data_IF_229755103991
#
_entry.id   IF_229755103991
#
_cell.length_a   1.000
_cell.length_b   1.000
_cell.length_c   1.000
_cell.angle_alpha   90.00
_cell.angle_beta   90.00
_cell.angle_gamma   90.00
#
_symmetry.space_group_name_H-M   'P 1'
#
loop_
_entity.id
_entity.type
_entity.pdbx_description
1 polymer ?
#
# COMPACT_ATOMS: atom_id res chain seq x y z
N UNK A 1 6.37 34.52 12.95
CA UNK A 1 7.45 34.63 11.55
C UNK A 1 7.86 32.91 10.98
N UNK A 2 7.03 32.23 10.49
CA UNK A 2 7.88 30.94 9.52
C UNK A 2 8.70 31.43 8.34
N UNK A 3 9.68 31.26 8.72
CA UNK A 3 11.07 30.68 7.73
C UNK A 3 10.95 29.82 7.01
N UNK A 4 11.57 29.93 5.57
CA UNK A 4 11.39 29.19 4.96
C UNK A 4 12.66 28.09 5.26
N UNK A 5 12.20 26.87 5.37
CA UNK A 5 13.18 25.52 6.09
C UNK A 5 13.58 24.53 4.84
N UNK A 6 14.65 23.94 4.33
CA UNK A 6 15.25 23.39 3.87
C UNK A 6 14.51 21.83 4.07
N UNK A 7 13.67 21.09 3.67
CA UNK A 7 13.05 20.01 3.81
C UNK A 7 13.93 18.96 2.49
N UNK A 8 15.20 17.86 3.00
CA UNK A 8 15.07 17.05 1.77
C UNK A 8 14.80 15.69 2.08
N UNK A 9 14.53 14.89 1.33
CA UNK A 9 13.88 13.37 1.35
C UNK A 9 14.61 13.00 0.51
N UNK A 10 14.89 11.34 0.31
CA UNK A 10 15.41 10.16 -0.72
C UNK A 10 14.35 9.16 -0.59
N UNK A 11 13.54 8.36 -1.10
CA UNK A 11 13.23 6.99 -1.52
C UNK A 11 14.47 5.74 -1.26
N UNK A 12 14.33 5.38 -0.03
CA UNK A 12 15.26 4.51 0.34
C UNK A 12 14.61 2.80 0.07
N UNK A 13 15.60 1.35 0.28
CA UNK A 13 14.96 0.74 0.21
C UNK A 13 14.59 -0.24 1.58
N UNK A 14 13.55 -0.30 1.62
CA UNK A 14 12.77 -1.49 2.88
C UNK A 14 13.83 -2.70 3.17
N UNK A 15 14.03 -2.93 4.37
CA UNK A 15 14.47 -4.10 5.32
C UNK A 15 13.28 -4.72 5.08
N UNK A 16 13.39 -6.10 3.75
CA UNK A 16 12.52 -7.24 3.91
C UNK A 16 12.76 -7.94 5.50
N UNK A 17 13.60 -8.11 5.98
CA UNK A 17 13.93 -9.17 6.87
C UNK A 17 13.04 -8.60 8.37
N UNK A 18 13.13 -6.97 8.65
CA UNK A 18 12.98 -6.26 9.49
C UNK A 18 11.13 -6.13 9.43
N UNK A 19 10.77 -6.09 8.06
CA UNK A 19 9.30 -6.20 8.33
C UNK A 19 8.70 -7.74 7.87
N UNK A 20 9.22 -8.45 7.72
CA UNK A 20 9.00 -10.13 8.26
C UNK A 20 8.86 -10.54 8.88
N UNK A 21 9.77 -9.94 10.25
CA UNK A 21 9.79 -9.89 11.78
C UNK A 21 9.27 -9.64 12.14
N UNK A 22 8.62 -8.47 11.35
CA UNK A 22 7.19 -7.52 12.48
C UNK A 22 5.84 -7.80 11.92
N UNK A 23 5.64 -8.66 10.81
CA UNK A 23 4.74 -9.44 10.63
C UNK A 23 3.71 -8.33 9.38
N UNK A 24 4.75 -7.18 9.08
CA UNK A 24 4.40 -6.16 7.98
C UNK A 24 4.35 -6.75 6.46
N UNK A 25 3.84 -5.88 5.68
CA UNK A 25 4.51 -5.71 4.23
C UNK A 25 4.37 -4.20 3.93
N UNK A 26 5.40 -3.95 2.76
CA UNK A 26 5.37 -2.07 2.38
C UNK A 26 4.02 -1.85 1.89
N UNK A 27 3.76 -0.67 1.80
CA UNK A 27 2.33 0.04 1.79
C UNK A 27 2.26 1.04 0.69
N UNK A 28 4.19 1.20 1.00
CA UNK A 28 4.25 2.65 0.04
C UNK A 28 5.82 2.45 0.21
N UNK A 29 6.21 3.85 -0.65
CA UNK A 29 7.99 3.91 -0.49
C UNK A 29 8.14 4.66 0.79
N UNK A 30 9.48 4.20 1.44
CA UNK A 30 10.57 4.32 1.94
C UNK A 30 11.61 5.68 1.98
N UNK A 31 11.07 6.69 2.91
CA UNK A 31 11.62 7.96 2.79
C UNK A 31 12.57 8.12 3.94
N UNK A 32 13.59 8.40 3.57
CA UNK A 32 14.66 9.17 4.61
C UNK A 32 14.53 10.61 4.27
N UNK A 33 13.88 10.93 5.42
CA UNK A 33 13.86 12.62 5.53
C UNK A 33 14.62 13.21 6.25
N UNK A 34 15.04 14.22 6.02
CA UNK A 34 16.21 15.16 6.61
C UNK A 34 16.13 16.60 6.55
N UNK A 35 15.78 17.35 8.15
CA UNK A 35 15.43 19.13 8.02
C UNK A 35 16.49 19.49 8.91
N UNK A 36 17.32 20.04 8.44
CA UNK A 36 18.47 20.72 9.24
C UNK A 36 17.63 21.71 10.98
N UNK A 37 16.79 22.17 10.33
CA UNK A 37 16.05 22.60 11.39
C UNK A 37 15.00 22.29 12.72
N UNK A 38 15.43 21.00 12.14
CA UNK A 38 14.37 20.00 13.14
C UNK A 38 12.93 20.56 13.06
N UNK A 39 12.53 21.65 12.23
CA UNK A 39 11.29 22.01 12.53
C UNK A 39 9.75 21.54 11.77
N UNK A 40 9.75 19.99 11.33
CA UNK A 40 9.19 18.91 11.22
C UNK A 40 8.05 18.78 12.47
N UNK A 41 7.20 18.76 12.47
CA UNK A 41 6.37 17.79 13.58
C UNK A 41 5.45 16.85 12.66
N UNK A 42 5.09 17.06 11.87
CA UNK A 42 4.15 15.89 10.99
C UNK A 42 4.17 15.92 9.77
N UNK A 43 4.20 14.81 9.55
CA UNK A 43 4.09 14.10 7.89
C UNK A 43 2.30 13.72 8.01
N UNK A 44 2.98 13.58 6.06
CA UNK A 44 1.07 12.97 5.72
C UNK A 44 2.33 12.45 4.40
N UNK A 45 1.53 11.14 4.69
CA UNK A 45 2.05 10.01 3.75
C UNK A 45 1.22 9.16 2.53
N UNK A 46 1.29 9.26 1.45
CA UNK A 46 0.22 9.21 0.46
C UNK A 46 0.17 7.67 0.75
N UNK A 47 -0.83 7.37 0.51
CA UNK A 47 -1.36 5.45 0.39
C UNK A 47 -2.26 5.33 -0.91
N UNK A 48 -2.69 4.20 -1.28
CA UNK A 48 -3.28 4.07 -2.77
C UNK A 48 -4.08 2.91 -2.35
N UNK A 49 -4.88 3.08 -1.10
CA UNK A 49 -6.14 2.61 -0.74
C UNK A 49 -7.13 2.98 -1.96
N UNK A 50 -8.19 2.33 -1.57
CA UNK A 50 -9.51 2.52 -2.83
C UNK A 50 -10.83 2.92 -2.20
N UNK A 51 -10.79 1.99 -1.35
CA UNK A 51 -12.24 2.18 -0.46
C UNK A 51 -11.35 3.12 1.00
N UNK A 52 -12.19 3.53 1.38
CA UNK A 52 -12.43 4.54 2.74
C UNK A 52 -11.76 3.79 3.83
N UNK A 53 -10.29 3.95 4.14
CA UNK A 53 -9.53 2.84 5.10
C UNK A 53 -10.09 3.23 6.84
N UNK A 54 -10.36 1.90 6.76
CA UNK A 54 -10.99 1.73 8.75
C UNK A 54 -9.61 2.12 9.25
N UNK A 55 -9.81 2.76 10.53
CA UNK A 55 -8.68 2.22 11.91
C UNK A 55 -8.62 0.76 11.89
N UNK A 56 -8.98 -0.17 11.51
CA UNK A 56 -9.17 -1.52 11.40
C UNK A 56 -8.34 -2.32 10.45
N UNK A 57 -8.24 -1.51 9.14
CA UNK A 57 -7.80 -1.80 7.81
C UNK A 57 -6.38 -2.45 7.62
N UNK A 58 -5.43 -1.99 8.92
CA UNK A 58 -4.07 -2.49 9.35
C UNK A 58 -2.99 -1.75 8.41
N UNK A 59 -3.41 -0.43 7.76
CA UNK A 59 -2.70 0.35 7.79
C UNK A 59 -1.66 0.86 8.58
N UNK A 60 -0.61 1.60 8.57
CA UNK A 60 0.65 2.03 9.96
C UNK A 60 1.51 2.59 9.34
N UNK A 61 2.17 3.44 10.18
CA UNK A 61 3.45 4.29 10.07
C UNK A 61 4.12 3.64 10.67
N UNK A 62 5.65 3.43 9.59
CA UNK A 62 6.67 2.57 10.68
C UNK A 62 8.13 3.64 10.35
N UNK A 63 8.46 3.96 12.16
CA UNK A 63 9.38 5.15 11.60
C UNK A 63 10.64 3.75 12.04
N UNK A 64 12.03 4.29 11.55
CA UNK A 64 13.22 3.36 11.72
C UNK A 64 13.70 4.52 11.53
N UNK A 65 14.90 4.70 12.90
CA UNK A 65 15.90 5.07 13.37
C UNK A 65 17.08 4.20 13.48
N UNK A 66 18.31 4.88 14.24
CA UNK A 66 19.40 4.04 14.50
C UNK A 66 19.10 3.22 15.95
N UNK A 67 17.95 3.44 16.48
CA UNK A 67 16.88 2.41 17.62
C UNK A 67 16.32 1.34 17.34
N UNK A 68 16.16 1.05 16.07
CA UNK A 68 15.71 0.10 15.63
C UNK A 68 14.28 0.30 14.47
N UNK A 69 12.76 -0.17 13.96
CA UNK A 69 11.92 -0.19 13.88
C UNK A 69 10.91 0.16 15.04
N UNK A 70 10.30 1.08 15.04
CA UNK A 70 8.82 1.40 15.71
C UNK A 70 7.44 1.81 15.18
N UNK A 71 6.28 1.39 15.32
CA UNK A 71 5.16 1.89 14.46
C UNK A 71 4.72 2.73 15.39
N UNK A 72 3.97 3.78 14.23
CA UNK A 72 3.37 5.04 14.72
C UNK A 72 2.05 5.08 15.04
N UNK A 73 1.22 5.51 15.51
CA UNK A 73 -0.27 5.23 15.54
C UNK A 73 -0.96 6.46 14.43
N UNK A 74 -1.41 6.55 13.55
CA UNK A 74 -1.90 7.45 12.87
C UNK A 74 -2.77 8.53 13.34
N UNK A 75 -2.37 9.74 13.27
CA UNK A 75 -3.82 10.73 13.54
C UNK A 75 -5.04 10.62 12.75
N UNK A 76 -4.35 10.60 11.63
CA UNK A 76 -5.89 10.46 10.95
C UNK A 76 -5.36 9.59 9.49
N UNK A 77 -6.37 9.18 8.78
CA UNK A 77 -5.72 8.11 7.85
C UNK A 77 -7.28 8.91 6.74
N UNK A 78 -6.97 9.28 6.06
CA UNK A 78 -8.02 10.33 4.93
C UNK A 78 -7.99 9.69 3.69
N UNK A 79 -9.05 9.82 2.40
CA UNK A 79 -9.02 9.35 1.33
C UNK A 79 -7.55 9.14 0.67
N UNK A 80 -6.63 9.78 0.87
CA UNK A 80 -5.28 9.79 0.05
C UNK A 80 -4.19 9.78 0.96
N UNK A 81 -3.62 10.31 2.49
CA UNK A 81 -2.71 9.98 2.57
C UNK A 81 -3.27 9.97 4.70
N UNK A 82 -1.89 9.21 4.93
CA UNK A 82 -2.00 9.02 6.66
C UNK A 82 -1.43 10.20 7.03
N UNK A 83 -1.76 10.72 8.16
CA UNK A 83 -1.15 11.87 9.10
C UNK A 83 -0.53 11.51 10.22
N UNK A 84 0.72 11.59 10.22
CA UNK A 84 1.44 11.12 11.47
C UNK A 84 2.33 12.22 12.62
N UNK A 85 2.30 12.37 13.41
CA UNK A 85 3.15 12.92 14.01
C UNK A 85 4.44 12.46 14.29
N UNK A 86 5.73 13.34 14.44
CA UNK A 86 7.28 13.56 13.91
C UNK A 86 8.04 13.37 15.29
N UNK A 87 8.08 11.82 15.69
CA UNK A 87 9.34 12.12 16.79
C UNK A 87 10.49 12.71 16.93
N UNK A 88 11.25 11.95 15.66
CA UNK A 88 12.57 12.64 14.97
C UNK A 88 12.70 12.59 13.92
N UNK A 89 13.13 13.25 12.94
CA UNK A 89 13.30 13.18 11.97
C UNK A 89 14.18 11.83 11.16
N UNK A 90 14.04 10.73 10.33
CA UNK A 90 14.69 9.76 10.25
C UNK A 90 13.68 9.05 8.74
N UNK A 91 13.94 7.48 8.70
CA UNK A 91 13.37 7.03 7.81
C UNK A 91 11.88 6.78 8.62
N UNK A 92 10.70 6.84 7.41
CA UNK A 92 9.62 7.11 7.80
C UNK A 92 8.57 6.31 6.30
N UNK A 93 7.64 5.50 6.36
CA UNK A 93 6.88 4.40 5.21
C UNK A 93 5.66 3.91 5.93
N UNK A 94 4.90 3.84 4.97
CA UNK A 94 3.52 3.16 5.15
C UNK A 94 3.25 1.56 5.27
N UNK A 95 3.00 0.69 5.90
CA UNK A 95 3.22 -0.80 6.10
C UNK A 95 1.18 -1.53 6.13
N UNK A 96 1.35 -2.21 5.64
CA UNK A 96 0.08 -2.98 5.95
C UNK A 96 0.62 -4.22 6.92
N UNK A 97 -0.44 -4.26 7.92
CA UNK A 97 -0.55 -6.10 8.34
C UNK A 97 -0.23 -7.12 7.31
N UNK A 98 0.74 -7.72 7.36
CA UNK A 98 0.42 -9.20 6.12
C UNK A 98 -0.39 -10.09 6.29
N UNK A 99 -0.87 -10.14 7.41
CA UNK A 99 -2.72 -10.76 7.50
C UNK A 99 -3.32 -10.45 7.01
N UNK A 100 -3.93 -9.26 7.45
CA UNK A 100 -4.81 -8.26 6.54
C UNK A 100 -4.86 -7.64 5.42
N UNK A 101 -3.59 -7.71 4.92
CA UNK A 101 -3.13 -7.58 3.31
C UNK A 101 -3.18 -9.17 2.48
N UNK A 102 -3.01 -9.89 2.93
CA UNK A 102 -3.48 -10.97 2.58
C UNK A 102 -5.20 -11.43 2.19
N UNK A 103 -5.83 -11.51 3.14
CA UNK A 103 -7.24 -11.41 3.11
C UNK A 103 -7.95 -10.37 2.02
N UNK A 104 -6.96 -8.80 2.10
CA UNK A 104 -7.44 -7.95 0.69
C UNK A 104 -6.36 -8.70 -0.77
N UNK A 105 -6.11 -9.51 -0.89
CA UNK A 105 -5.50 -9.83 -1.99
C UNK A 105 -5.60 -9.24 -3.58
N UNK A 106 -7.65 -9.36 -3.91
CA UNK A 106 -8.34 -9.02 -4.92
C UNK A 106 -8.82 -7.63 -4.56
N UNK A 107 -8.69 -6.63 -3.72
CA UNK A 107 -8.89 -5.68 -3.35
C UNK A 107 -8.09 -4.65 -4.59
N UNK A 108 -8.91 -3.66 -5.14
CA UNK A 108 -7.98 -2.51 -6.02
C UNK A 108 -7.22 -1.77 -5.52
N UNK A 109 -6.21 -1.03 -5.82
CA UNK A 109 -5.79 -0.05 -5.60
C UNK A 109 -5.50 0.97 -6.50
N UNK A 110 -5.54 1.84 -5.74
CA UNK A 110 -5.36 3.43 -6.69
C UNK A 110 -4.02 3.22 -7.45
N UNK A 111 -3.51 3.23 -8.51
CA UNK A 111 -2.36 2.57 -9.52
C UNK A 111 -2.25 3.95 -10.95
N UNK A 112 -0.89 3.81 -11.41
CA UNK A 112 -0.82 5.05 -12.35
C UNK A 112 -0.06 4.24 -13.60
N UNK A 113 -0.55 4.89 -14.79
CA UNK A 113 0.04 4.34 -16.12
C UNK A 113 1.17 5.38 -16.22
N UNK A 114 2.09 5.58 -16.22
CA UNK A 114 3.11 6.43 -16.71
C UNK A 114 4.05 5.85 -18.10
N UNK A 115 4.02 6.98 -19.33
CA UNK A 115 4.27 6.92 -20.47
C UNK A 115 5.68 7.68 -20.62
N UNK A 116 6.59 6.66 -21.23
CA UNK A 116 8.27 7.08 -21.65
C UNK A 116 8.20 7.23 -22.79
N UNK A 117 8.85 8.23 -24.07
CA UNK A 117 9.02 7.91 -25.07
C UNK A 117 10.87 8.22 -25.15
N UNK A 118 11.23 7.28 -25.77
CA UNK A 118 13.09 7.27 -25.89
C UNK A 118 13.17 7.79 -27.17
N UNK A 119 13.69 9.23 -26.57
CA UNK A 119 14.07 9.93 -27.96
C UNK A 119 15.01 9.52 -29.22
N UNK A 120 15.82 8.47 -29.15
CA UNK A 120 17.13 7.86 -29.74
C UNK A 120 17.66 6.34 -29.16
N UNK A 121 17.10 5.15 -29.73
CA UNK A 121 17.75 3.60 -29.71
C UNK A 121 18.36 3.57 -30.88
N UNK A 122 17.35 3.31 -31.70
CA UNK A 122 17.76 2.91 -33.32
C UNK A 122 16.92 3.81 -34.44
N UNK A 123 18.27 3.98 -35.43
CA UNK A 123 17.23 4.52 -36.73
C UNK A 123 16.03 4.26 -37.21
N UNK A 124 15.39 3.51 -36.92
CA UNK A 124 14.32 2.93 -37.58
C UNK A 124 13.28 2.66 -36.67
N UNK A 125 12.77 2.81 -35.41
CA UNK A 125 11.96 2.36 -34.82
C UNK A 125 11.73 3.67 -33.51
N UNK A 126 10.21 3.98 -32.81
CA UNK A 126 10.15 4.72 -31.54
C UNK A 126 9.47 3.55 -30.87
N UNK A 127 10.09 4.24 -29.82
CA UNK A 127 9.95 2.94 -28.41
C UNK A 127 9.90 4.15 -27.18
N UNK A 128 8.18 3.54 -27.01
CA UNK A 128 7.29 3.54 -25.69
C UNK A 128 7.81 2.92 -24.65
N UNK A 129 8.19 3.06 -23.07
CA UNK A 129 8.20 2.48 -22.24
C UNK A 129 6.71 2.67 -21.42
N UNK A 130 6.06 1.85 -20.78
CA UNK A 130 4.84 1.91 -20.22
C UNK A 130 5.31 1.25 -18.83
N UNK A 131 4.47 1.86 -17.66
CA UNK A 131 4.84 1.59 -15.97
C UNK A 131 3.34 1.17 -15.57
N UNK A 132 3.08 0.18 -14.79
CA UNK A 132 2.26 -0.22 -13.95
C UNK A 132 2.89 0.21 -12.88
N UNK A 133 2.45 1.09 -11.76
CA UNK A 133 3.27 1.54 -10.63
C UNK A 133 2.00 1.88 -9.91
N UNK A 134 2.01 1.46 -8.40
CA UNK A 134 1.23 2.35 -7.34
C UNK A 134 1.29 3.69 -7.20
N UNK A 135 0.04 4.53 -7.22
CA UNK A 135 0.16 6.12 -7.35
C UNK A 135 0.89 6.29 -6.31
N UNK A 136 1.27 5.99 -4.89
CA UNK A 136 2.04 6.90 -4.10
C UNK A 136 3.24 6.74 -4.54
N UNK A 137 4.01 6.22 -5.48
CA UNK A 137 5.14 6.08 -5.80
C UNK A 137 5.32 7.37 -6.60
N UNK A 138 6.49 8.41 -6.01
CA UNK A 138 6.60 9.68 -6.70
C UNK A 138 7.15 9.40 -8.46
N UNK A 139 6.33 10.31 -8.64
CA UNK A 139 7.07 10.43 -10.29
C UNK A 139 8.24 11.00 -10.54
N UNK A 140 8.91 12.16 -9.57
CA UNK A 140 9.84 12.57 -9.80
C UNK A 140 11.52 11.02 -9.54
N UNK A 141 10.72 10.40 -9.07
CA UNK A 141 11.91 9.20 -8.71
C UNK A 141 12.30 8.72 -9.54
N UNK A 142 10.89 8.28 -10.78
CA UNK A 142 11.00 7.45 -12.04
C UNK A 142 11.80 8.40 -13.11
N UNK A 143 11.19 9.41 -13.23
CA UNK A 143 11.75 10.86 -14.00
C UNK A 143 13.56 10.71 -14.14
N UNK A 144 14.08 10.17 -13.00
CA UNK A 144 15.40 10.65 -12.84
C UNK A 144 16.60 9.68 -12.68
N UNK A 145 15.90 8.74 -12.62
CA UNK A 145 16.47 6.94 -13.26
C UNK A 145 15.98 6.86 -14.83
N UNK A 146 16.17 7.91 -15.34
CA UNK A 146 16.07 7.69 -16.71
C UNK A 146 16.70 9.08 -17.82
N UNK A 147 17.75 8.23 -18.12
CA UNK A 147 18.34 9.18 -19.26
C UNK A 147 17.80 9.10 -20.31
N UNK A 148 17.51 10.53 -21.07
CA UNK A 148 17.54 10.04 -22.82
C UNK A 148 15.25 9.84 -23.19
N UNK A 149 14.94 9.73 -22.18
CA UNK A 149 13.58 9.39 -22.02
C UNK A 149 12.77 10.66 -21.95
N UNK A 150 12.25 10.72 -22.42
CA UNK A 150 10.51 12.16 -21.92
C UNK A 150 8.87 11.31 -22.39
N UNK A 151 9.25 11.69 -20.38
CA UNK A 151 7.57 11.99 -19.74
C UNK A 151 6.74 12.42 -20.67
N UNK A 152 5.67 11.70 -20.94
CA UNK A 152 4.34 12.00 -21.70
C UNK A 152 3.51 12.58 -20.77
N UNK A 153 2.75 13.27 -20.60
CA UNK A 153 1.82 13.91 -19.46
C UNK A 153 0.21 12.82 -20.11
N UNK A 154 0.03 12.61 -19.53
CA UNK A 154 -1.69 11.71 -19.47
C UNK A 154 -2.52 11.77 -18.14
N UNK A 155 -3.40 11.25 -18.16
CA UNK A 155 -4.33 10.72 -17.19
C UNK A 155 -4.13 9.47 -17.09
N UNK A 156 -3.12 9.46 -16.17
CA UNK A 156 -2.29 8.24 -15.46
C UNK A 156 -3.33 7.44 -14.40
N UNK A 157 -4.09 7.79 -13.94
CA UNK A 157 -4.79 7.28 -12.47
C UNK A 157 -5.65 5.86 -13.07
N UNK A 158 -5.47 4.66 -12.61
CA UNK A 158 -6.20 3.39 -12.88
C UNK A 158 -6.32 2.62 -11.66
N UNK A 159 -7.16 1.74 -11.20
CA UNK A 159 -7.16 0.49 -10.67
C UNK A 159 -6.58 -0.39 -11.16
N UNK A 160 -5.31 -1.01 -10.05
CA UNK A 160 -4.70 -2.13 -10.15
C UNK A 160 -4.85 -3.11 -9.50
N UNK A 161 -4.83 -4.66 -9.48
CA UNK A 161 -4.98 -5.70 -8.39
C UNK A 161 -3.47 -6.46 -8.30
N UNK A 162 -3.36 -6.42 -7.09
CA UNK A 162 -1.77 -6.96 -7.08
C UNK A 162 -1.69 -8.55 -7.12
N UNK A 163 -1.16 -8.84 -8.09
CA UNK A 163 -1.05 -10.52 -7.92
C UNK A 163 -1.56 -10.39 -9.51
N UNK A 164 -2.31 -9.91 -10.12
CA UNK A 164 -2.92 -10.07 -11.44
C UNK A 164 -1.81 -9.74 -12.54
N UNK A 165 -2.29 -10.57 -13.74
CA UNK A 165 -1.74 -10.38 -14.97
C UNK A 165 -2.08 -9.35 -15.56
N UNK A 166 -1.62 -8.46 -16.51
CA UNK A 166 -2.35 -7.21 -17.18
C UNK A 166 -0.95 -7.27 -18.57
N UNK A 167 -1.61 -6.62 -19.75
CA UNK A 167 -1.50 -6.69 -20.90
C UNK A 167 -1.18 -5.76 -21.44
N UNK A 168 -1.15 -5.04 -22.70
CA UNK A 168 -0.84 -4.06 -23.74
C UNK A 168 -1.58 -4.51 -24.87
N UNK A 169 -2.73 -3.69 -25.45
CA UNK A 169 -2.84 -3.29 -26.54
C UNK A 169 -2.63 -2.00 -27.19
N UNK A 170 -2.02 -2.42 -28.63
CA UNK A 170 -1.83 -0.96 -29.20
C UNK A 170 -1.72 -1.73 -30.70
N UNK A 171 -2.50 -1.22 -31.35
CA UNK A 171 -2.83 -1.45 -32.81
C UNK A 171 -1.99 -1.11 -33.77
N UNK A 172 -1.13 -0.28 -33.48
CA UNK A 172 -0.23 1.03 -34.09
C UNK A 172 1.28 0.25 -34.09
N UNK A 173 1.37 -0.63 -32.71
CA UNK A 173 2.63 -1.71 -32.48
C UNK A 173 2.82 -2.44 -33.04
N UNK A 174 4.45 -2.44 -33.75
CA UNK A 174 4.72 -3.77 -34.85
C UNK A 174 5.27 -4.75 -33.54
N UNK A 175 5.96 -4.10 -31.89
CA UNK A 175 6.11 -5.04 -31.33
C UNK A 175 5.69 -4.68 -29.73
N UNK A 176 5.16 -5.56 -29.01
CA UNK A 176 5.17 -5.26 -27.55
C UNK A 176 5.58 -6.36 -26.79
N UNK A 177 6.60 -5.94 -25.98
CA UNK A 177 7.11 -7.04 -24.57
C UNK A 177 7.45 -6.55 -22.95
N UNK A 178 6.84 -7.13 -22.38
CA UNK A 178 6.34 -8.97 -22.31
C UNK A 178 4.84 -8.56 -23.45
N UNK A 179 4.45 -9.86 -23.76
CA UNK A 179 3.42 -10.36 -24.19
C UNK A 179 2.14 -9.57 -22.66
N UNK A 180 2.43 -10.12 -21.62
CA UNK A 180 1.78 -10.06 -20.26
C UNK A 180 2.66 -9.57 -19.36
N UNK A 181 2.50 -9.37 -18.06
CA UNK A 181 3.08 -9.08 -16.80
C UNK A 181 2.11 -8.86 -15.51
N UNK A 182 2.60 -9.30 -14.61
CA UNK A 182 1.93 -9.91 -13.50
C UNK A 182 2.47 -8.32 -12.62
N UNK A 183 1.36 -7.69 -12.05
CA UNK A 183 1.25 -6.49 -11.13
C UNK A 183 1.64 -6.80 -9.89
N UNK A 184 2.83 -6.13 -9.58
CA UNK A 184 3.17 -6.49 -8.47
C UNK A 184 3.42 -4.85 -7.34
N UNK A 185 3.58 -4.39 -6.51
CA UNK A 185 3.69 -3.23 -5.58
C UNK A 185 5.22 -2.90 -5.12
N UNK A 186 5.51 -2.18 -6.45
CA UNK A 186 6.92 -1.77 -6.57
C UNK A 186 7.37 -0.29 -5.77
N UNK A 187 7.98 -0.10 -4.62
CA UNK A 187 8.37 1.11 -4.04
C UNK A 187 9.69 1.62 -4.13
N UNK A 188 10.42 0.95 -4.79
CA UNK A 188 11.98 1.73 -5.48
C UNK A 188 12.46 0.85 -4.56
N UNK A 189 14.10 1.31 -4.30
CA UNK A 189 14.35 2.44 -5.44
C UNK A 189 14.46 1.88 -6.59
N UNK A 190 14.59 0.86 -7.58
CA UNK A 190 14.77 0.28 -8.85
C UNK A 190 13.65 0.49 -9.46
N UNK A 191 13.07 1.40 -10.53
CA UNK A 191 11.84 1.32 -11.17
C UNK A 191 11.68 0.70 -12.64
N UNK A 192 11.51 -0.73 -13.05
CA UNK A 192 12.07 -1.21 -14.44
C UNK A 192 10.53 -1.08 -14.78
N UNK A 193 10.54 -0.72 -16.17
CA UNK A 193 9.24 -0.87 -17.45
C UNK A 193 8.53 -1.70 -17.19
N UNK A 194 7.31 -2.02 -17.49
CA UNK A 194 6.65 -3.13 -17.15
C UNK A 194 6.20 -3.14 -18.51
N UNK A 195 6.46 -2.48 -19.89
CA UNK A 195 6.15 -2.85 -20.81
C UNK A 195 7.04 -2.35 -21.52
N UNK A 196 6.89 -1.96 -22.78
CA UNK A 196 8.30 -1.58 -23.71
C UNK A 196 6.59 -1.91 -25.62
N UNK A 197 6.55 -0.79 -25.71
CA UNK A 197 5.93 -0.90 -26.94
C UNK A 197 6.71 -0.38 -28.14
N UNK A 198 6.81 -0.87 -29.12
CA UNK A 198 7.89 -0.52 -30.59
C UNK A 198 7.01 -0.05 -31.88
N UNK A 199 7.31 0.91 -32.37
CA UNK A 199 6.67 1.70 -33.29
C UNK A 199 7.27 2.17 -34.48
N UNK A 200 6.58 2.27 -35.80
CA UNK A 200 7.46 2.48 -36.77
C UNK A 200 7.76 4.00 -36.35
N UNK A 201 8.91 4.67 -37.09
CA UNK A 201 9.17 5.99 -37.51
C UNK A 201 7.94 7.04 -37.65
N UNK A 202 7.04 6.18 -38.84
CA UNK A 202 6.41 7.11 -39.57
C UNK A 202 5.00 6.59 -38.64
N UNK A 203 4.78 6.41 -37.32
CA UNK A 203 3.70 6.75 -36.57
C UNK A 203 3.80 7.96 -35.94
N UNK A 204 2.79 8.55 -36.25
CA UNK A 204 2.24 9.44 -35.88
C UNK A 204 2.10 10.18 -34.38
N UNK A 205 0.03 8.95 -34.38
CA UNK A 205 -0.02 8.69 -33.42
C UNK A 205 -0.23 7.52 -32.90
N UNK A 206 -0.43 7.00 -31.46
CA UNK A 206 -0.89 5.76 -30.90
C UNK A 206 -1.76 5.21 -29.71
N UNK A 207 -2.16 4.39 -29.86
CA UNK A 207 -3.44 3.71 -29.26
C UNK A 207 -3.00 3.20 -28.17
N UNK A 208 -2.68 3.59 -26.79
CA UNK A 208 -2.07 2.75 -25.50
C UNK A 208 -3.03 2.09 -24.97
N UNK A 209 -3.57 1.22 -24.52
CA UNK A 209 -4.54 0.26 -23.69
C UNK A 209 -4.34 -0.83 -23.11
N UNK A 210 -4.22 -0.28 -21.85
CA UNK A 210 -3.82 -1.83 -20.33
C UNK A 210 -5.27 -2.42 -20.50
N UNK A 211 -5.06 -3.61 -20.40
CA UNK A 211 -6.18 -4.50 -20.19
C UNK A 211 -5.73 -5.51 -19.05
N UNK A 212 -6.80 -6.40 -18.60
CA UNK A 212 -6.63 -7.27 -17.57
C UNK A 212 -6.59 -8.57 -18.33
N UNK A 213 -7.08 -9.81 -17.31
CA UNK A 213 -6.51 -11.14 -17.74
C UNK A 213 -7.84 -11.43 -18.72
N UNK A 214 -8.87 -10.84 -18.16
CA UNK A 214 -10.40 -11.34 -18.86
C UNK A 214 -10.66 -10.51 -20.28
N UNK A 215 -9.12 -9.75 -20.81
CA UNK A 215 -9.35 -8.74 -21.91
C UNK A 215 -9.83 -7.37 -21.50
N UNK A 216 -10.54 -7.16 -20.47
CA UNK A 216 -11.13 -5.89 -20.68
C UNK A 216 -10.19 -4.86 -20.22
N UNK A 217 -10.80 -3.55 -20.72
CA UNK A 217 -10.22 -2.36 -20.51
C UNK A 217 -9.88 -1.64 -19.25
N UNK A 218 -8.99 -1.74 -18.88
CA UNK A 218 -8.74 -0.89 -17.38
C UNK A 218 -8.14 0.32 -17.31
N UNK A 219 -7.22 0.80 -18.61
CA UNK A 219 -7.13 2.29 -19.08
C UNK A 219 -6.72 2.24 -20.05
N UNK A 220 -6.47 3.76 -21.33
CA UNK A 220 -6.71 3.86 -22.38
C UNK A 220 -6.72 5.52 -22.88
N UNK A 221 -5.56 5.33 -23.40
CA UNK A 221 -4.93 6.89 -24.33
C UNK A 221 -4.57 6.80 -25.33
N UNK A 222 -4.91 7.83 -25.92
CA UNK A 222 -4.22 8.45 -27.73
C UNK A 222 -2.84 8.92 -27.66
N UNK A 223 -2.02 8.41 -27.60
CA UNK A 223 -0.91 9.06 -27.46
C UNK A 223 -0.38 10.07 -28.68
N UNK A 224 0.35 11.27 -28.60
CA UNK A 224 0.88 12.02 -30.01
C UNK A 224 1.88 12.10 -29.83
N UNK A 225 2.53 11.65 -30.99
CA UNK A 225 4.29 11.17 -31.16
C UNK A 225 4.62 12.36 -31.53
N UNK A 226 4.12 13.27 -32.40
CA UNK A 226 4.56 14.54 -33.30
C UNK A 226 5.36 15.41 -32.58
N UNK A 227 6.28 15.24 -31.49
CA UNK A 227 6.78 16.49 -30.51
C UNK A 227 7.74 17.21 -31.38
N UNK A 228 7.10 18.55 -31.79
CA UNK A 228 7.73 19.52 -32.11
C UNK A 228 8.36 20.02 -30.38
N UNK A 229 9.89 20.74 -30.65
CA UNK A 229 10.12 20.79 -29.07
C UNK A 229 8.95 21.48 -28.64
N UNK A 230 8.19 21.52 -27.33
CA UNK A 230 7.66 22.64 -26.49
C UNK A 230 8.80 23.31 -25.89
N UNK A 231 9.20 24.35 -26.30
CA UNK A 231 10.16 25.41 -25.84
C UNK A 231 9.33 25.77 -23.97
N UNK A 232 9.56 25.05 -22.91
CA UNK A 232 9.38 25.78 -22.00
C UNK A 232 9.54 27.18 -22.36
N UNK A 233 8.71 28.07 -21.71
CA UNK A 233 9.34 29.70 -21.44
C UNK A 233 10.46 29.41 -20.56
N UNK A 234 11.62 30.08 -20.74
CA UNK A 234 12.25 30.22 -19.67
C UNK A 234 11.71 31.01 -18.82
N UNK A 235 11.52 31.25 -17.57
CA UNK A 235 10.56 32.47 -16.21
C UNK A 235 12.18 33.01 -16.49
N UNK A 236 12.08 34.45 -17.02
CA UNK A 236 12.35 35.36 -17.13
C UNK A 236 13.25 35.37 -15.46
N UNK A 237 14.39 35.36 -15.10
CA UNK A 237 14.91 36.23 -13.71
C UNK A 237 14.69 37.44 -13.54
N UNK A 238 14.08 37.83 -12.56
CA UNK A 238 14.18 38.82 -12.20
C UNK A 238 15.39 39.64 -11.79
N UNK A 239 15.63 40.41 -12.63
CA UNK A 239 16.84 41.04 -12.45
C UNK A 239 16.63 41.88 -11.15
N UNK A 240 17.62 41.93 -10.34
CA UNK A 240 18.47 42.78 -8.81
C UNK A 240 17.91 44.04 -9.72
N UNK A 241 17.83 45.24 -8.68
CA UNK A 241 18.23 46.43 -8.70
C UNK A 241 16.98 47.40 -8.02
N UNK A 242 17.36 48.22 -7.16
CA UNK A 242 18.81 48.17 -5.42
C UNK A 242 17.32 49.01 -4.47
N UNK A 243 17.74 48.68 -3.46
CA UNK A 243 17.06 49.49 -2.10
C UNK A 243 17.59 50.75 -2.11
N UNK A 244 16.74 51.32 -1.54
CA UNK A 244 16.75 53.01 -0.74
C UNK A 244 15.69 52.80 0.71
N UNK A 245 17.10 52.68 1.50
CA UNK A 245 16.63 53.18 2.75
C UNK A 245 16.28 54.36 3.19
N UNK A 246 15.41 55.26 3.37
CA UNK A 246 15.56 56.31 4.47
C UNK A 246 14.43 56.08 5.06
N UNK A 247 15.01 56.24 6.87
CA UNK A 247 14.11 56.42 7.65
C UNK A 247 13.63 57.89 8.55
N UNK A 248 12.92 57.75 9.44
CA UNK A 248 12.57 59.09 10.41
C UNK A 248 11.26 58.97 10.52
N UNK A 249 10.93 58.32 11.81
CA UNK A 249 10.34 58.43 13.04
C UNK A 249 9.32 59.91 12.74
N UNK A 250 8.48 60.09 13.26
CA UNK A 250 7.58 60.41 14.51
C UNK A 250 6.19 60.19 14.78
N UNK A 251 6.08 60.01 16.07
CA UNK A 251 4.71 60.26 17.03
C UNK A 251 3.38 60.84 16.46
N UNK A 252 2.49 60.24 16.46
CA UNK A 252 1.32 60.32 18.05
C UNK A 252 0.02 59.77 18.53
N UNK A 253 -0.15 59.43 18.89
CA UNK A 253 -1.77 59.45 19.88
C UNK A 253 -2.71 59.27 18.90
N UNK A 254 -3.87 58.37 19.45
CA UNK A 254 -4.69 58.22 20.52
C UNK A 254 -5.99 57.76 20.22
N UNK A 255 -6.16 56.27 21.58
CA UNK A 255 -7.50 56.15 22.20
C UNK A 255 -8.48 55.39 21.74
N UNK A 256 -8.31 54.62 22.91
CA UNK A 256 -10.07 53.34 22.63
C UNK A 256 -9.99 52.26 21.93
N UNK A 257 -10.68 51.03 22.15
CA UNK A 257 -11.42 50.76 23.42
C UNK A 257 -11.02 49.27 23.78
N UNK A 258 -11.79 48.83 25.14
CA UNK A 258 -10.93 47.30 25.35
C UNK A 258 -12.57 46.66 24.85
N UNK A 259 -11.88 44.72 24.49
CA UNK A 259 -13.38 43.96 24.34
C UNK A 259 -14.07 43.60 25.17
N UNK A 260 -15.49 43.34 24.98
CA UNK A 260 -16.25 42.40 25.56
C UNK A 260 -16.56 41.04 25.43
N UNK A 261 -16.16 40.47 26.41
CA UNK A 261 -16.66 38.59 25.77
C UNK A 261 -17.78 38.71 26.40
N UNK A 262 -18.55 37.13 25.99
CA UNK A 262 -18.63 36.23 27.00
C UNK A 262 -18.82 34.99 26.45
N UNK A 263 -18.41 34.03 27.08
CA UNK A 263 -18.90 33.07 28.27
C UNK A 263 -19.60 31.53 27.42
N UNK A 264 -18.39 30.56 28.02
CA UNK A 264 -18.16 29.16 27.83
C UNK A 264 -19.44 29.07 28.84
N UNK A 265 -20.15 27.66 28.09
CA UNK A 265 -21.48 27.15 28.93
C UNK A 265 -20.93 25.31 29.17
N UNK A 266 -20.58 24.96 30.00
CA UNK A 266 -20.88 23.33 30.71
C UNK A 266 -21.63 22.79 30.47
N UNK A 267 -21.65 21.60 30.03
CA UNK A 267 -23.06 20.47 30.22
C UNK A 267 -22.22 19.23 30.54
N UNK A 268 -23.23 18.83 31.82
CA UNK A 268 -22.91 17.65 32.72
C UNK A 268 -22.52 16.40 31.88
N UNK A 269 -21.93 15.54 32.54
CA UNK A 269 -22.41 13.87 32.18
C UNK A 269 -23.78 13.34 33.06
N UNK A 270 -24.33 12.00 32.37
CA UNK A 270 -25.47 11.70 33.35
C UNK A 270 -25.29 10.51 32.73
N UNK A 271 -24.90 9.02 33.69
CA UNK A 271 -24.82 7.79 33.59
C UNK A 271 -26.05 7.68 33.32
N UNK A 272 -27.02 6.54 32.62
CA UNK A 272 -28.03 5.25 32.50
C UNK A 272 -27.42 4.01 32.57
N UNK A 273 -27.26 3.38 33.11
CA UNK A 273 -27.19 2.03 33.59
C UNK A 273 -27.50 0.84 32.85
N UNK A 274 -27.58 -0.58 32.72
CA UNK A 274 -28.60 -1.68 31.49
C UNK A 274 -29.62 -2.33 32.18
N UNK A 275 -30.59 -2.52 31.68
CA UNK A 275 -31.57 -3.39 31.85
C UNK A 275 -31.15 -4.99 31.80
N UNK A 276 -31.64 -5.70 32.40
CA UNK A 276 -30.94 -7.45 32.04
C UNK A 276 -32.15 -7.95 31.27
N UNK A 277 -32.18 -8.66 30.06
CA UNK A 277 -32.50 -9.95 29.36
C UNK A 277 -31.52 -10.69 28.86
N UNK A 278 -30.91 -11.10 29.64
CA UNK A 278 -30.23 -12.73 29.65
C UNK A 278 -30.91 -13.71 28.42
N UNK A 279 -30.39 -13.68 27.14
CA UNK A 279 -30.05 -14.84 26.15
C UNK A 279 -29.13 -15.46 25.81
N UNK A 280 -28.02 -16.30 26.48
CA UNK A 280 -27.16 -16.62 26.15
C UNK A 280 -26.91 -17.57 25.30
N UNK A 281 -26.70 -16.91 23.76
CA UNK A 281 -26.32 -17.60 22.80
C UNK A 281 -24.87 -18.33 23.41
N UNK A 282 -24.67 -19.60 23.33
CA UNK A 282 -23.29 -20.38 23.94
C UNK A 282 -22.27 -19.94 23.11
N UNK A 283 -21.17 -19.18 23.62
CA UNK A 283 -20.04 -18.61 22.69
C UNK A 283 -18.58 -19.49 23.01
N UNK A 284 -18.63 -20.09 22.16
CA UNK A 284 -17.45 -20.82 21.26
C UNK A 284 -16.60 -21.46 21.96
N UNK A 285 -17.14 -22.89 22.99
CA UNK A 285 -16.29 -23.77 23.28
C UNK A 285 -15.38 -24.34 22.43
N UNK A 286 -15.70 -24.69 21.39
CA UNK A 286 -14.71 -25.24 20.71
C UNK A 286 -13.41 -24.39 19.77
N UNK A 287 -13.74 -23.17 19.79
CA UNK A 287 -12.56 -22.09 19.35
C UNK A 287 -11.74 -21.68 20.63
N UNK A 288 -11.99 -21.90 21.56
CA UNK A 288 -11.08 -22.53 23.11
C UNK A 288 -10.51 -23.54 22.53
N UNK A 289 -10.86 -24.69 22.59
CA UNK A 289 -10.05 -25.63 22.64
C UNK A 289 -9.04 -25.87 21.53
N UNK A 290 -9.59 -25.41 20.51
CA UNK A 290 -8.53 -25.10 19.14
C UNK A 290 -7.65 -24.16 19.92
N UNK A 291 -7.74 -23.20 20.33
CA UNK A 291 -6.79 -21.96 20.79
C UNK A 291 -5.81 -23.07 22.00
N UNK A 292 -6.54 -23.57 22.93
CA UNK A 292 -5.36 -24.29 23.90
C UNK A 292 -4.40 -25.19 23.58
N UNK A 293 -4.90 -25.97 22.36
CA UNK A 293 -3.94 -27.09 21.95
C UNK A 293 -3.19 -26.61 20.53
N UNK A 294 -3.51 -25.20 20.54
CA UNK A 294 -2.80 -24.72 19.05
C UNK A 294 -1.01 -24.98 18.73
N UNK A 295 -0.08 -25.27 19.85
CA UNK A 295 0.87 -24.92 19.81
C UNK A 295 1.13 -26.61 20.06
N UNK A 296 0.99 -27.53 20.73
CA UNK A 296 0.75 -28.79 20.13
C UNK A 296 0.46 -29.50 19.10
N UNK A 297 -0.30 -28.85 18.57
CA UNK A 297 -0.79 -29.45 17.33
C UNK A 297 0.04 -28.83 16.13
N UNK A 298 0.84 -28.08 16.56
CA UNK A 298 1.82 -27.48 15.34
C UNK A 298 2.83 -28.45 15.70
N UNK A 299 3.40 -28.54 16.39
CA UNK A 299 4.33 -29.36 17.05
C UNK A 299 4.48 -30.61 16.54
N UNK A 300 3.55 -31.52 16.77
CA UNK A 300 3.05 -32.83 16.70
C UNK A 300 2.64 -33.22 15.48
N UNK A 301 2.03 -32.69 14.37
CA UNK A 301 0.70 -32.73 13.58
C UNK A 301 1.99 -33.25 12.15
N UNK A 302 1.34 -34.05 11.45
CA UNK A 302 2.09 -34.78 10.47
C UNK A 302 1.74 -34.23 9.09
N UNK A 303 2.97 -33.60 8.05
CA UNK A 303 2.58 -33.37 7.09
C UNK A 303 1.17 -34.47 6.17
N UNK A 304 1.36 -35.68 6.03
CA UNK A 304 0.18 -36.43 5.77
C UNK A 304 -1.13 -35.99 6.12
N UNK A 305 -1.39 -35.86 7.90
CA UNK A 305 -2.14 -35.39 8.62
C UNK A 305 -3.22 -34.03 8.08
N UNK A 306 -2.22 -33.33 7.73
CA UNK A 306 -2.53 -31.92 7.55
C UNK A 306 -3.04 -32.04 5.72
N UNK A 307 -2.33 -32.47 4.96
CA UNK A 307 -3.25 -32.34 3.56
C UNK A 307 -4.01 -33.27 3.59
N UNK A 308 -4.57 -34.28 4.75
CA UNK A 308 -5.65 -34.99 4.68
C UNK A 308 -6.77 -33.84 5.64
N UNK A 309 -6.92 -33.11 6.29
CA UNK A 309 -7.05 -31.99 7.15
C UNK A 309 -7.54 -30.95 5.90
N UNK A 310 -6.92 -30.49 5.17
CA UNK A 310 -7.02 -29.47 3.96
C UNK A 310 -8.20 -30.17 3.20
N UNK A 311 -7.84 -31.53 2.88
CA UNK A 311 -9.18 -32.05 1.78
C UNK A 311 -10.32 -31.67 2.27
N UNK A 312 -10.43 -32.50 3.84
CA UNK A 312 -11.91 -32.43 4.19
C UNK A 312 -12.53 -30.78 4.54
N UNK A 313 -11.76 -30.02 4.73
CA UNK A 313 -11.87 -28.62 4.93
C UNK A 313 -12.15 -27.61 3.77
N UNK A 314 -11.36 -28.52 2.34
CA UNK A 314 -12.55 -27.61 1.08
C UNK A 314 -13.82 -28.52 0.79
N UNK A 315 -13.46 -29.86 1.22
CA UNK A 315 -14.93 -30.25 0.98
C UNK A 315 -16.13 -29.72 1.42
N UNK A 316 -15.49 -29.47 3.03
CA UNK A 316 -16.27 -28.44 4.00
C UNK A 316 -16.93 -27.00 3.36
N UNK A 317 -16.30 -26.87 2.23
CA UNK A 317 -16.39 -25.31 1.96
C UNK A 317 -15.81 -24.39 3.37
N UNK A 318 -15.25 -24.99 4.33
CA UNK A 318 -14.46 -24.22 5.51
C UNK A 318 -13.30 -23.45 4.99
N UNK A 319 -12.82 -24.13 3.77
CA UNK A 319 -11.62 -23.24 2.87
C UNK A 319 -11.91 -23.12 1.33
N UNK A 320 -11.19 -22.03 0.61
CA UNK A 320 -11.67 -22.53 -0.85
C UNK A 320 -10.10 -22.91 -1.73
N UNK A 321 -10.53 -22.97 -2.62
CA UNK A 321 -9.29 -23.46 -3.68
C UNK A 321 -7.97 -22.78 -3.70
N UNK A 322 -7.97 -21.18 -3.43
CA UNK A 322 -7.07 -20.57 -3.10
C UNK A 322 -6.05 -20.34 -2.17
N UNK A 323 -6.78 -21.00 -0.86
CA UNK A 323 -6.43 -21.06 0.13
C UNK A 323 -6.12 -22.40 0.56
N UNK A 324 -6.48 -23.47 0.06
CA UNK A 324 -5.94 -24.75 -0.08
C UNK A 324 -4.43 -24.78 -0.82
N UNK A 325 -4.56 -24.23 -1.82
CA UNK A 325 -2.69 -24.06 -2.91
C UNK A 325 -2.09 -23.20 -2.03
N UNK A 326 -2.46 -21.89 -1.33
CA UNK A 326 -1.22 -21.31 -0.52
C UNK A 326 -0.91 -22.17 0.83
N UNK A 327 -1.85 -22.52 1.54
CA UNK A 327 -1.40 -23.15 2.68
C UNK A 327 -1.16 -24.77 2.37
N UNK A 328 -0.75 -25.16 1.32
CA UNK A 328 -0.41 -26.54 1.23
C UNK A 328 1.24 -26.24 0.44
N UNK A 329 1.42 -25.16 -0.30
CA UNK A 329 2.75 -25.02 -0.28
C UNK A 329 3.76 -24.27 0.75
N UNK A 330 3.03 -24.05 2.28
CA UNK A 330 4.12 -23.83 3.11
C UNK A 330 4.79 -24.83 3.70
N UNK A 331 5.90 -24.70 4.58
CA UNK A 331 6.52 -25.53 5.57
C UNK A 331 5.26 -26.60 6.57
N UNK A 332 5.91 -27.79 6.87
CA UNK A 332 5.02 -28.05 7.93
C UNK A 332 4.25 -27.57 8.90
N UNK A 333 5.51 -26.46 9.29
CA UNK A 333 4.78 -26.36 11.04
C UNK A 333 4.33 -24.80 10.60
N UNK A 334 4.22 -23.96 9.51
CA UNK A 334 3.59 -22.76 9.26
C UNK A 334 2.06 -23.15 8.52
N UNK A 335 2.12 -24.28 7.76
CA UNK A 335 1.07 -25.16 7.37
C UNK A 335 0.27 -25.83 8.12
N UNK A 336 0.59 -26.17 9.46
CA UNK A 336 0.10 -26.89 10.86
C UNK A 336 -0.51 -25.10 11.18
N UNK A 337 -0.16 -24.16 11.51
CA UNK A 337 -0.36 -22.87 12.11
C UNK A 337 -1.42 -22.05 11.13
N UNK A 338 -0.93 -22.03 9.99
CA UNK A 338 -2.40 -21.48 9.16
C UNK A 338 -3.39 -22.12 8.85
N UNK A 339 -3.03 -23.63 8.91
CA UNK A 339 -4.68 -24.63 9.07
C UNK A 339 -5.49 -24.24 9.94
N UNK A 340 -5.11 -24.65 11.70
CA UNK A 340 -5.85 -24.35 12.73
C UNK A 340 -6.01 -22.77 12.96
N UNK A 341 -5.36 -21.36 12.28
CA UNK A 341 -5.91 -20.35 13.00
C UNK A 341 -6.92 -20.07 11.42
N UNK A 342 -6.88 -20.47 10.55
CA UNK A 342 -7.58 -19.99 9.83
C UNK A 342 -9.39 -20.51 10.10
N UNK A 343 -9.14 -21.95 10.44
CA UNK A 343 -10.25 -22.28 10.75
C UNK A 343 -10.36 -21.66 12.45
N UNK A 344 -9.92 -21.29 12.87
CA UNK A 344 -10.26 -20.87 14.35
C UNK A 344 -11.18 -18.97 13.93
N UNK A 345 -10.58 -18.58 12.97
CA UNK A 345 -11.14 -16.98 12.64
C UNK A 345 -12.07 -17.50 11.85
N UNK A 346 -12.77 -17.92 11.43
CA UNK A 346 -14.19 -18.84 10.63
C UNK A 346 -15.03 -19.36 11.40
N UNK A 347 -14.78 -18.90 13.07
CA UNK A 347 -16.02 -19.00 13.96
C UNK A 347 -16.16 -20.88 14.54
N UNK A 348 -16.98 -20.76 15.44
CA UNK A 348 -17.17 -22.56 16.36
C UNK A 348 -17.73 -23.20 15.29
N UNK A 349 -18.48 -22.95 14.33
CA UNK A 349 -18.28 -23.93 13.29
C UNK A 349 -17.22 -24.45 12.22
N UNK A 350 -16.61 -23.91 11.95
CA UNK A 350 -15.54 -24.59 11.49
C UNK A 350 -14.27 -25.18 12.17
N UNK A 351 -14.18 -24.57 14.12
CA UNK A 351 -13.55 -25.47 14.50
C UNK A 351 -14.12 -26.63 14.59
N UNK A 352 -15.35 -27.02 15.52
CA UNK A 352 -16.53 -27.90 14.86
C UNK A 352 -16.05 -28.92 13.91
N UNK A 353 -16.21 -29.12 13.16
CA UNK A 353 -15.51 -29.20 11.52
C UNK A 353 -13.97 -29.69 11.88
N UNK A 354 -12.95 -29.37 11.66
CA UNK A 354 -11.73 -29.53 12.38
C UNK A 354 -11.37 -30.55 13.34
N UNK A 355 -12.32 -29.94 14.94
CA UNK A 355 -11.97 -31.11 15.84
C UNK A 355 -12.52 -32.08 15.07
N UNK A 356 -13.61 -32.53 14.69
CA UNK A 356 -14.22 -33.71 13.99
C UNK A 356 -13.24 -34.66 12.93
N UNK A 357 -13.05 -33.47 12.25
CA UNK A 357 -12.60 -34.21 11.23
C UNK A 357 -10.78 -34.77 11.52
N UNK A 358 -10.15 -33.97 12.48
CA UNK A 358 -9.30 -34.49 13.27
C UNK A 358 -8.92 -35.95 14.11
N UNK A 359 -10.57 -35.78 14.63
CA UNK A 359 -10.87 -37.26 15.65
C UNK A 359 -10.78 -38.74 14.43
N UNK A 360 -10.97 -38.52 13.17
CA UNK A 360 -11.44 -39.20 12.35
C UNK A 360 -9.97 -39.91 11.33
N UNK A 361 -9.00 -38.33 11.27
CA UNK A 361 -7.61 -38.35 10.81
C UNK A 361 -6.63 -39.13 11.15
N UNK A 362 -6.65 -38.87 12.66
CA UNK A 362 -5.46 -39.20 13.55
C UNK A 362 -6.46 -39.37 14.87
N UNK A 363 -7.33 -40.05 15.26
CA UNK A 363 -8.03 -40.24 16.66
C UNK A 363 -6.68 -40.36 17.65
N UNK A 364 -5.22 -40.99 17.71
CA UNK A 364 -4.75 -40.68 18.92
C UNK A 364 -3.83 -39.41 19.08
N UNK A 365 -3.94 -38.66 17.70
CA UNK A 365 -3.12 -37.36 18.64
C UNK A 365 -4.27 -36.22 18.93
N UNK A 366 -5.50 -36.78 18.05
CA UNK A 366 -6.91 -36.52 19.18
C UNK A 366 -6.98 -35.68 19.76
N UNK A 367 -6.96 -37.35 20.44
CA UNK A 367 -7.65 -37.47 21.73
C UNK A 367 -6.22 -37.10 22.43
N UNK A 368 -5.24 -37.39 22.44
CA UNK A 368 -3.69 -36.50 23.15
C UNK A 368 -4.23 -35.26 23.59
N UNK A 369 -4.52 -34.44 22.57
CA UNK A 369 -4.27 -33.09 22.15
C UNK A 369 -5.79 -32.44 23.25
N UNK A 370 -7.20 -33.15 22.45
CA UNK A 370 -7.87 -32.28 23.16
C UNK A 370 -9.41 -33.10 24.32
N UNK A 371 -8.09 -33.70 25.29
CA UNK A 371 -8.78 -34.06 26.44
C UNK A 371 -10.07 -32.91 26.98
#
# INVERSE_FOLDING_TARGET
MSREGKLSFRVVQWDEQLLQAAGKVPAGPLFDIKCPEDAVSQLHLPHCETTPVLPSDGLSVVHISDHGMSILDPQEITETHVVVDVPHLSAFGLVWDLIKRFLNIQKPISAQVLLFHQRTYTKLLRKLTVFLLPENVPLQEVKVQRENTEYIEVPSICQLIKGHTYSLDCPEACKIQPVSALFDLKYGPNYHPTFEIRLNLSTEEATVTVQDQEKKLVWEYHVDLTAAPSTQPQADEPALLPVRTEGGSDSSSASGSAPTEPASVHVAAGGGGPDPSGQNLQRGDEERRLFSVRKEFIERVSNSVLKDLLDVLLENRVINSGEMESIQALPRADKARELIDSVRRKGNRACRILIHSFSKVDPFLCSSLLK
#
